data_IF_209384911412
#
_entry.id   IF_209384911412
#
_cell.length_a   1.000
_cell.length_b   1.000
_cell.length_c   1.000
_cell.angle_alpha   90.00
_cell.angle_beta   90.00
_cell.angle_gamma   90.00
#
_symmetry.space_group_name_H-M   'P 1'
#
loop_
_entity.id
_entity.type
_entity.pdbx_description
1 polymer ?
#
# COMPACT_ATOMS: atom_id res chain seq x y z
N UNK A 1 -2.72 -12.87 13.48
CA UNK A 1 -1.89 -13.24 11.69
C UNK A 1 -0.82 -12.59 11.44
N UNK A 2 0.21 -13.01 10.05
CA UNK A 2 1.39 -12.32 10.47
C UNK A 2 1.45 -11.11 9.68
N UNK A 3 1.89 -10.18 9.84
CA UNK A 3 1.92 -8.82 8.83
C UNK A 3 2.14 -9.02 7.73
N UNK A 4 3.29 -9.69 7.56
CA UNK A 4 3.96 -9.84 6.50
C UNK A 4 3.07 -10.74 5.21
N UNK A 5 2.29 -12.06 5.65
CA UNK A 5 1.41 -12.93 4.94
C UNK A 5 0.53 -12.45 4.44
N UNK A 6 -0.04 -11.03 5.57
CA UNK A 6 -1.22 -10.32 4.72
C UNK A 6 -1.03 -9.06 3.34
N UNK A 7 0.24 -8.55 3.95
CA UNK A 7 1.25 -8.30 2.88
C UNK A 7 1.25 -8.35 1.48
N UNK A 8 1.71 -9.93 1.68
CA UNK A 8 2.08 -10.45 0.45
C UNK A 8 0.80 -10.66 -0.44
N UNK A 9 -0.08 -10.99 0.42
CA UNK A 9 -1.32 -11.69 -0.34
C UNK A 9 -2.00 -10.40 -1.13
N UNK A 10 -2.26 -9.15 -0.39
CA UNK A 10 -2.44 -7.81 -1.03
C UNK A 10 -1.63 -7.89 -2.59
N UNK A 11 -0.14 -7.48 -2.22
CA UNK A 11 0.90 -7.61 -3.37
C UNK A 11 0.78 -8.08 -4.91
N UNK A 12 -0.22 -9.98 -4.22
CA UNK A 12 -0.64 -10.52 -5.26
C UNK A 12 -1.68 -10.25 -6.09
N UNK A 13 -3.05 -9.94 -4.67
CA UNK A 13 -4.25 -9.54 -5.40
C UNK A 13 -4.58 -8.46 -6.03
N UNK A 14 -3.30 -7.41 -5.65
CA UNK A 14 -3.82 -6.22 -6.82
C UNK A 14 -2.42 -5.76 -7.81
N UNK A 15 -1.31 -6.71 -7.86
CA UNK A 15 -0.76 -7.07 -8.67
C UNK A 15 0.57 -5.54 -8.64
N UNK A 16 0.80 -4.90 -7.19
CA UNK A 16 1.51 -4.40 -6.94
C UNK A 16 2.69 -4.10 -6.13
N UNK A 17 3.87 -3.32 -6.02
CA UNK A 17 4.44 -3.66 -5.07
C UNK A 17 4.34 -3.29 -3.57
N UNK A 18 4.37 -4.15 -2.53
CA UNK A 18 4.12 -3.32 -1.46
C UNK A 18 5.57 -3.47 -0.29
N UNK A 19 5.38 -3.18 0.84
CA UNK A 19 6.85 -3.39 1.69
C UNK A 19 6.29 -2.27 2.93
N UNK A 20 7.26 -3.14 3.86
CA UNK A 20 6.87 -2.27 5.36
C UNK A 20 8.19 -1.28 5.20
N UNK A 21 8.20 0.06 5.78
CA UNK A 21 8.92 1.06 6.27
C UNK A 21 9.99 0.58 7.75
N UNK A 22 11.20 0.30 7.76
CA UNK A 22 11.94 -0.15 8.24
C UNK A 22 12.15 0.97 9.44
N UNK A 23 11.92 1.98 9.42
CA UNK A 23 11.88 3.23 10.34
C UNK A 23 10.36 3.50 10.90
N UNK A 24 9.52 4.05 10.32
CA UNK A 24 8.53 3.99 10.25
C UNK A 24 7.37 3.17 10.74
N UNK A 25 7.56 1.60 10.94
CA UNK A 25 6.76 0.46 10.49
C UNK A 25 5.01 1.03 9.99
N UNK A 26 5.16 1.45 8.77
CA UNK A 26 4.29 1.84 8.04
C UNK A 26 4.08 1.07 6.64
N UNK A 27 2.60 0.52 6.06
CA UNK A 27 2.76 -0.42 4.89
C UNK A 27 2.65 1.03 3.81
N UNK A 28 3.84 0.47 2.71
CA UNK A 28 4.11 1.23 1.54
C UNK A 28 3.30 0.38 0.19
N UNK A 29 3.07 1.11 -1.11
CA UNK A 29 2.87 0.58 -2.25
C UNK A 29 3.01 1.39 -3.18
N UNK A 30 3.45 1.24 -4.03
CA UNK A 30 3.43 2.16 -5.73
C UNK A 30 2.15 1.34 -6.22
N UNK A 31 1.53 2.82 -6.65
CA UNK A 31 0.34 2.22 -7.89
C UNK A 31 0.50 3.13 -8.66
N UNK A 32 -0.48 2.52 -9.65
CA UNK A 32 -0.73 3.52 -10.90
C UNK A 32 -1.84 4.76 -10.64
N UNK A 33 -1.88 5.73 -10.59
CA UNK A 33 -2.78 6.99 -10.52
C UNK A 33 -3.25 7.18 -12.01
N UNK A 34 -4.55 8.68 -11.49
CA UNK A 34 -4.60 9.27 -13.01
C UNK A 34 -3.21 9.45 -13.22
N UNK A 35 -2.78 10.38 -12.75
CA UNK A 35 -1.54 11.46 -12.77
C UNK A 35 -0.63 10.74 -12.93
N UNK A 36 -0.02 9.19 -12.91
CA UNK A 36 1.13 8.90 -12.70
C UNK A 36 1.46 7.74 -11.71
N UNK A 37 2.73 7.42 -12.00
CA UNK A 37 2.85 6.66 -10.33
C UNK A 37 2.94 7.46 -9.22
N UNK A 38 2.05 6.33 -8.45
CA UNK A 38 2.02 7.41 -6.71
C UNK A 38 2.47 6.57 -5.66
N UNK A 39 3.21 6.63 -4.89
CA UNK A 39 3.57 6.24 -3.59
C UNK A 39 1.88 6.39 -2.63
N UNK A 40 1.73 5.10 -1.77
CA UNK A 40 0.95 5.34 -0.85
C UNK A 40 1.63 4.59 0.65
N UNK A 41 0.97 4.88 1.64
CA UNK A 41 1.26 4.46 3.07
C UNK A 41 0.55 4.76 3.65
N UNK A 42 0.20 3.84 4.80
CA UNK A 42 -0.81 3.12 5.62
C UNK A 42 -0.61 2.55 6.67
N UNK A 43 -1.01 2.88 7.95
CA UNK A 43 -0.78 2.37 9.15
C UNK A 43 -1.24 0.64 9.80
N UNK A 44 -1.71 0.17 8.79
CA UNK A 44 -2.03 -1.09 8.68
C UNK A 44 -2.00 -1.46 7.12
N UNK A 45 -2.72 -2.92 6.69
CA UNK A 45 -2.50 -3.97 5.50
C UNK A 45 -4.05 -3.30 5.32
N UNK A 46 -5.56 -2.96 6.14
CA UNK A 46 -6.39 -2.92 5.64
C UNK A 46 -6.49 -1.36 5.16
N UNK A 47 -5.83 -0.31 5.53
CA UNK A 47 -5.90 0.97 5.27
C UNK A 47 -4.93 0.85 3.90
N UNK A 48 -3.89 0.08 3.69
CA UNK A 48 -2.92 0.09 2.52
C UNK A 48 -3.82 -0.54 1.23
N UNK A 49 -5.09 -1.32 1.21
CA UNK A 49 -6.01 -1.85 0.79
C UNK A 49 -6.57 -0.65 0.12
N UNK A 50 -7.32 0.03 0.96
CA UNK A 50 -7.56 1.41 1.24
C UNK A 50 -7.31 2.03 0.37
N UNK A 51 -5.83 2.31 0.15
CA UNK A 51 -4.82 3.56 -0.29
C UNK A 51 -4.78 2.93 -1.65
N UNK A 52 -4.91 1.59 -1.94
CA UNK A 52 -4.46 0.92 -3.25
C UNK A 52 -5.48 1.02 -4.29
N UNK A 53 -6.74 1.04 -3.47
CA UNK A 53 -8.08 1.03 -4.63
C UNK A 53 -8.57 2.57 -4.86
N UNK A 54 -8.42 3.68 -3.66
CA UNK A 54 -8.85 4.83 -3.77
C UNK A 54 -7.04 5.82 -4.33
N UNK A 55 -6.06 5.09 -4.95
CA UNK A 55 -4.93 6.42 -4.71
C UNK A 55 -5.11 7.99 -5.06
N UNK A 56 -5.90 8.24 -6.16
CA UNK A 56 -5.97 9.95 -6.15
C UNK A 56 -6.55 10.17 -5.00
N UNK A 57 -7.34 9.99 -4.49
CA UNK A 57 -7.55 10.80 -2.62
C UNK A 57 -7.19 10.42 -1.56
N UNK A 58 -5.81 9.67 -1.51
CA UNK A 58 -5.14 9.07 -0.34
C UNK A 58 -4.23 10.26 -0.13
N UNK A 59 -4.49 10.39 1.38
CA UNK A 59 -4.10 11.82 2.35
C UNK A 59 -2.43 12.07 1.96
N UNK A 60 -2.02 10.30 2.33
CA UNK A 60 -0.28 10.22 2.33
C UNK A 60 0.55 9.75 1.03
N UNK A 61 1.61 10.06 0.76
CA UNK A 61 2.09 9.65 0.01
C UNK A 61 2.35 7.82 0.36
#
# INVERSE_FOLDING_TARGET
>A
MDAGAALEDIAKDFGVLCWVGPYTRTYWALVRSRDGWRLVEAVSVQELAMAITHPDGWPWP
#
